data_IF_675967539742
#
_entry.id   IF_675967539742
#
_cell.length_a   1.000
_cell.length_b   1.000
_cell.length_c   1.000
_cell.angle_alpha   90.00
_cell.angle_beta   90.00
_cell.angle_gamma   90.00
#
_symmetry.space_group_name_H-M   'P 1'
#
loop_
_entity.id
_entity.type
_entity.pdbx_description
1 polymer ?
#
# COMPACT_ATOMS: atom_id res chain seq x y z
N UNK A 1 -23.76 -5.17 -6.15
CA UNK A 1 -22.81 -5.57 -6.58
C UNK A 1 -21.71 -5.05 -5.77
N UNK A 2 -20.94 -5.38 -5.09
CA UNK A 2 -19.83 -5.00 -4.38
C UNK A 2 -18.79 -4.03 -5.03
N UNK A 3 -18.92 -3.04 -4.57
CA UNK A 3 -17.66 -1.95 -5.61
C UNK A 3 -16.15 -2.54 -5.28
N UNK A 4 -15.40 -2.37 -6.07
CA UNK A 4 -13.96 -3.03 -5.85
C UNK A 4 -12.88 -2.68 -5.03
N UNK A 5 -13.63 -1.35 -4.37
CA UNK A 5 -13.13 -0.85 -3.10
C UNK A 5 -13.36 -1.09 -1.47
N UNK A 6 -14.39 -2.03 -2.04
CA UNK A 6 -15.25 -1.86 -1.00
C UNK A 6 -14.61 -2.71 0.70
N UNK A 7 -13.91 -4.17 -0.47
CA UNK A 7 -12.99 -5.11 0.63
C UNK A 7 -11.79 -4.56 1.05
N UNK A 8 -11.03 -3.91 0.43
CA UNK A 8 -9.63 -3.10 1.01
C UNK A 8 -10.11 -1.86 1.94
N UNK A 9 -11.25 -1.30 2.16
CA UNK A 9 -12.12 -0.44 2.79
C UNK A 9 -11.79 -0.56 4.04
N UNK A 10 -12.31 -2.15 4.32
CA UNK A 10 -13.01 -2.84 5.46
C UNK A 10 -12.09 -3.86 5.88
N UNK A 11 -10.96 -4.17 4.96
CA UNK A 11 -9.61 -5.63 5.44
C UNK A 11 -8.50 -4.56 5.59
N UNK A 12 -8.11 -3.20 5.47
CA UNK A 12 -6.97 -2.40 5.58
C UNK A 12 -7.57 -1.60 7.03
N UNK A 13 -6.98 -1.95 8.13
CA UNK A 13 -7.25 -1.32 9.30
C UNK A 13 -6.89 0.18 9.58
N UNK A 14 -6.04 0.57 9.28
CA UNK A 14 -5.20 2.01 8.89
C UNK A 14 -5.84 2.79 8.23
N UNK A 15 -6.53 4.05 8.98
CA UNK A 15 -7.18 5.16 7.28
C UNK A 15 -6.16 5.79 7.04
N UNK A 16 -6.26 6.92 6.49
CA UNK A 16 -5.63 7.60 5.98
C UNK A 16 -5.28 8.36 6.46
N UNK A 17 -5.54 8.59 7.91
CA UNK A 17 -5.13 9.52 9.00
C UNK A 17 -4.06 8.70 10.08
N UNK A 18 -4.39 7.78 10.31
CA UNK A 18 -3.21 6.72 11.20
C UNK A 18 -2.52 6.50 10.07
N UNK A 19 -2.30 6.49 8.83
CA UNK A 19 -1.04 5.75 7.96
C UNK A 19 0.15 7.27 8.26
N UNK A 20 -0.56 8.66 8.16
CA UNK A 20 -0.32 9.67 8.47
C UNK A 20 0.62 10.07 9.60
N UNK A 21 -0.04 9.64 10.65
CA UNK A 21 0.72 9.23 12.18
C UNK A 21 2.04 8.53 12.37
N UNK A 22 2.07 7.22 11.43
CA UNK A 22 2.50 6.08 11.63
C UNK A 22 4.08 6.10 10.91
N UNK A 23 3.72 7.24 9.68
CA UNK A 23 4.69 7.70 8.64
C UNK A 23 5.47 8.85 9.58
N UNK A 24 4.37 9.55 10.44
CA UNK A 24 5.51 11.06 11.66
C UNK A 24 6.70 10.29 12.27
N UNK A 25 5.70 8.77 13.01
CA UNK A 25 6.21 8.71 13.95
C UNK A 25 8.07 8.10 13.46
N UNK A 26 8.03 7.63 12.04
CA UNK A 26 8.71 6.94 11.39
C UNK A 26 9.66 8.19 10.48
N UNK A 27 9.04 9.46 10.42
CA UNK A 27 10.00 10.49 10.27
C UNK A 27 10.21 10.08 8.53
N UNK A 28 9.09 9.52 7.96
CA UNK A 28 8.87 9.38 6.31
C UNK A 28 7.50 9.83 5.78
N UNK A 29 7.80 10.62 4.23
CA UNK A 29 6.78 11.37 3.86
C UNK A 29 5.40 11.00 3.27
N UNK A 30 5.91 9.72 2.74
CA UNK A 30 5.02 8.38 2.42
C UNK A 30 5.29 6.99 2.64
N UNK A 31 4.41 6.23 2.03
CA UNK A 31 4.30 4.93 1.84
C UNK A 31 5.35 4.76 0.75
N UNK A 32 5.42 4.96 0.41
CA UNK A 32 6.53 4.52 -0.92
C UNK A 32 7.53 4.99 -0.71
N UNK A 33 8.15 5.83 0.06
CA UNK A 33 9.50 6.13 0.87
C UNK A 33 9.59 5.10 2.08
N UNK A 34 8.93 4.83 2.38
CA UNK A 34 9.00 3.42 3.29
C UNK A 34 9.49 1.97 2.64
N UNK A 35 8.63 1.91 1.31
CA UNK A 35 8.53 0.78 0.28
C UNK A 35 10.33 0.96 -0.13
N UNK A 36 10.45 1.72 -0.73
CA UNK A 36 11.95 2.38 -1.26
C UNK A 36 13.12 1.99 -0.40
N UNK A 37 12.87 2.16 1.65
CA UNK A 37 14.20 2.14 2.39
C UNK A 37 13.56 0.16 2.66
N UNK A 38 12.12 -0.05 2.73
CA UNK A 38 12.49 -1.28 3.22
C UNK A 38 12.88 -2.82 2.23
N UNK A 39 12.35 -2.19 0.49
CA UNK A 39 12.69 -3.37 -0.28
C UNK A 39 14.06 -3.15 -1.33
N UNK A 40 15.26 -3.81 -0.86
CA UNK A 40 16.26 -3.73 -2.16
C UNK A 40 15.71 -3.71 -3.82
N UNK A 41 16.01 -2.89 -4.40
CA UNK A 41 15.45 -2.59 -5.62
C UNK A 41 16.03 -3.61 -6.77
N UNK A 42 16.87 -4.62 -6.55
CA UNK A 42 17.23 -5.47 -7.20
C UNK A 42 16.13 -6.60 -7.01
N UNK A 43 15.47 -7.02 -6.12
CA UNK A 43 14.49 -7.27 -6.22
C UNK A 43 13.25 -6.92 -6.24
N UNK A 44 12.85 -5.74 -6.13
CA UNK A 44 11.52 -4.61 -6.25
C UNK A 44 10.95 -5.08 -7.91
N UNK A 45 9.30 -5.64 -7.37
CA UNK A 45 9.16 -5.49 -9.18
C UNK A 45 8.30 -3.76 -9.22
N UNK A 46 8.80 -3.06 -10.23
CA UNK A 46 8.63 -2.24 -10.71
C UNK A 46 7.01 -1.45 -11.78
N UNK A 47 6.12 -3.41 -12.22
CA UNK A 47 5.42 -3.43 -13.31
C UNK A 47 3.79 -4.04 -12.59
N UNK A 48 2.51 -3.32 -12.19
CA UNK A 48 1.60 -3.41 -11.39
C UNK A 48 1.63 -5.17 -11.55
N UNK A 49 0.69 -5.74 -11.00
CA UNK A 49 0.48 -7.17 -11.31
C UNK A 49 -0.76 -7.67 -12.15
N UNK A 50 -0.31 -8.50 -12.98
CA UNK A 50 -1.31 -9.07 -14.18
C UNK A 50 -2.75 -9.88 -12.97
N UNK A 51 -3.61 -8.85 -13.14
CA UNK A 51 -4.87 -9.48 -12.48
C UNK A 51 -5.79 -10.42 -13.68
N UNK A 52 -5.82 -11.20 -13.83
CA UNK A 52 -6.85 -12.25 -14.89
C UNK A 52 -8.78 -11.38 -14.03
N UNK A 53 -9.30 -10.89 -14.71
CA UNK A 53 -10.62 -10.30 -13.33
C UNK A 53 -11.78 -11.53 -13.81
N UNK A 54 -11.87 -12.55 -13.99
CA UNK A 54 -12.76 -13.47 -14.05
C UNK A 54 -12.29 -15.39 -14.05
N UNK A 55 -12.05 -15.38 -12.52
CA UNK A 55 -11.90 -16.96 -12.23
C UNK A 55 -12.93 -16.47 -10.99
#
# INVERSE_FOLDING_TARGET
MIEKNEFPRRHIGPDKSNVKEMLEALNLESLDSLIDLAVPTNIRRHQNLLHSPNL
#
